data_IF_234474898306
#
_entry.id   IF_234474898306
#
_cell.length_a   1.000
_cell.length_b   1.000
_cell.length_c   1.000
_cell.angle_alpha   90.00
_cell.angle_beta   90.00
_cell.angle_gamma   90.00
#
_symmetry.space_group_name_H-M   'P 1'
#
loop_
_entity.id
_entity.type
_entity.pdbx_description
1 polymer ?
#
# COMPACT_ATOMS: atom_id res chain seq x y z
N UNK A 1 -32.77 -65.42 45.07
CA UNK A 1 -33.44 -64.21 44.47
C UNK A 1 -32.91 -63.11 45.08
N UNK A 2 -31.88 -62.35 44.11
CA UNK A 2 -31.67 -60.66 44.39
C UNK A 2 -31.17 -60.31 43.06
N UNK A 3 -31.60 -59.86 42.28
CA UNK A 3 -31.44 -58.95 40.76
C UNK A 3 -30.95 -57.73 41.14
N UNK A 4 -29.56 -57.46 40.98
CA UNK A 4 -28.85 -56.33 40.79
C UNK A 4 -29.05 -55.42 39.27
N UNK A 5 -29.85 -54.67 38.93
CA UNK A 5 -29.99 -53.52 38.14
C UNK A 5 -28.77 -53.27 37.95
N UNK A 6 -27.95 -52.88 36.86
CA UNK A 6 -27.30 -52.21 36.59
C UNK A 6 -27.85 -51.06 35.79
N UNK A 7 -27.65 -49.26 36.23
CA UNK A 7 -28.49 -48.44 35.50
C UNK A 7 -27.31 -47.72 34.77
N UNK A 8 -27.39 -48.20 33.44
CA UNK A 8 -26.32 -47.26 32.53
C UNK A 8 -26.69 -45.63 32.30
N UNK A 9 -26.06 -44.69 32.97
CA UNK A 9 -26.37 -43.35 32.35
C UNK A 9 -25.95 -43.50 31.35
N UNK A 10 -26.73 -43.27 29.82
CA UNK A 10 -26.64 -42.85 28.66
C UNK A 10 -26.31 -41.15 28.87
N UNK A 11 -25.19 -40.90 28.69
CA UNK A 11 -25.16 -39.01 28.58
C UNK A 11 -25.49 -39.19 27.01
N UNK A 12 -26.73 -38.17 26.62
CA UNK A 12 -27.27 -37.90 25.08
C UNK A 12 -25.81 -36.51 25.16
N UNK A 13 -25.13 -36.61 24.46
CA UNK A 13 -24.66 -35.87 23.53
C UNK A 13 -25.68 -34.92 22.83
N UNK A 14 -26.55 -34.22 22.93
CA UNK A 14 -27.26 -33.39 21.95
C UNK A 14 -26.20 -32.69 21.22
N UNK A 15 -25.54 -32.84 20.19
CA UNK A 15 -25.53 -32.55 18.67
C UNK A 15 -26.06 -31.33 18.49
N UNK A 16 -26.70 -30.23 18.95
CA UNK A 16 -27.41 -29.31 17.84
C UNK A 16 -26.95 -28.76 16.55
N UNK A 17 -27.41 -29.17 15.52
CA UNK A 17 -26.87 -28.61 14.63
C UNK A 17 -27.61 -27.35 14.91
N UNK A 18 -27.30 -26.03 14.97
CA UNK A 18 -27.64 -25.09 14.81
C UNK A 18 -27.18 -24.21 13.81
N UNK A 19 -27.21 -24.67 12.74
CA UNK A 19 -27.37 -23.42 11.66
C UNK A 19 -27.93 -23.27 10.87
N UNK A 20 -28.61 -21.58 11.24
CA UNK A 20 -29.12 -21.01 10.52
C UNK A 20 -30.90 -20.69 11.02
N UNK A 21 -30.46 -19.88 12.09
CA UNK A 21 -32.09 -19.43 12.17
C UNK A 21 -32.13 -18.60 13.70
N UNK A 22 -30.87 -18.38 14.05
CA UNK A 22 -30.79 -17.96 15.67
C UNK A 22 -31.13 -16.37 15.58
N UNK A 23 -32.39 -15.91 16.32
CA UNK A 23 -32.66 -14.30 16.67
C UNK A 23 -31.22 -13.86 18.00
N UNK A 24 -31.27 -12.56 17.71
CA UNK A 24 -30.49 -11.82 18.45
C UNK A 24 -30.81 -11.84 19.80
N UNK A 25 -32.28 -12.05 19.79
CA UNK A 25 -33.18 -12.76 21.67
C UNK A 25 -32.56 -14.12 21.95
N UNK A 26 -32.55 -14.48 20.80
CA UNK A 26 -31.82 -15.95 21.63
C UNK A 26 -30.61 -16.33 22.07
N UNK A 27 -29.33 -15.26 21.12
CA UNK A 27 -28.24 -15.31 21.47
C UNK A 27 -28.17 -14.61 22.85
N UNK A 28 -28.96 -13.81 23.06
CA UNK A 28 -29.13 -12.76 24.44
C UNK A 28 -29.63 -13.82 25.45
N UNK A 29 -30.57 -14.48 25.20
CA UNK A 29 -31.12 -15.19 26.51
C UNK A 29 -30.08 -16.96 27.01
N UNK A 30 -29.21 -17.14 25.91
CA UNK A 30 -28.00 -17.98 25.55
C UNK A 30 -26.57 -17.22 26.66
N UNK A 31 -26.77 -16.25 25.84
CA UNK A 31 -25.21 -15.50 26.84
C UNK A 31 -25.88 -15.01 28.63
N UNK A 32 -26.91 -14.89 29.01
CA UNK A 32 -27.30 -14.50 29.88
C UNK A 32 -27.25 -15.80 30.88
N UNK A 33 -27.93 -16.88 30.32
CA UNK A 33 -27.78 -18.07 30.61
C UNK A 33 -26.42 -18.53 30.85
N UNK A 34 -25.26 -18.63 30.37
CA UNK A 34 -23.62 -19.29 30.51
C UNK A 34 -23.25 -18.15 30.98
N UNK A 35 -23.45 -17.01 31.21
CA UNK A 35 -22.97 -15.70 32.83
C UNK A 35 -23.61 -15.80 33.61
N UNK A 36 -24.41 -16.78 33.90
CA UNK A 36 -25.17 -17.19 35.65
C UNK A 36 -25.87 -15.77 36.09
N UNK A 37 -26.21 -15.20 34.85
CA UNK A 37 -27.37 -13.62 35.39
C UNK A 37 -26.60 -12.57 35.81
N UNK A 38 -25.06 -12.95 36.21
CA UNK A 38 -24.33 -12.07 36.56
C UNK A 38 -24.08 -10.84 35.94
N UNK A 39 -24.32 -11.07 34.52
CA UNK A 39 -23.65 -10.09 33.61
C UNK A 39 -24.69 -9.56 32.80
N UNK A 40 -25.41 -8.85 32.11
CA UNK A 40 -26.41 -7.78 31.56
C UNK A 40 -25.40 -7.98 30.07
N UNK A 41 -26.03 -8.17 28.74
CA UNK A 41 -25.37 -7.87 27.81
C UNK A 41 -25.90 -6.68 27.52
N UNK A 42 -24.67 -5.57 26.88
CA UNK A 42 -24.80 -4.27 27.10
C UNK A 42 -24.70 -3.90 25.08
N UNK A 43 -23.85 -4.46 24.34
CA UNK A 43 -23.76 -4.60 23.10
C UNK A 43 -23.52 -5.56 22.57
N UNK A 44 -24.14 -6.18 21.30
CA UNK A 44 -23.89 -7.33 20.96
C UNK A 44 -23.28 -6.66 19.31
N UNK A 45 -22.52 -7.44 18.44
CA UNK A 45 -21.84 -7.20 17.01
C UNK A 45 -22.35 -8.33 16.30
N UNK A 46 -23.13 -8.43 15.59
CA UNK A 46 -22.75 -9.12 14.24
C UNK A 46 -21.88 -9.30 13.27
N UNK A 47 -20.38 -10.11 13.46
CA UNK A 47 -19.23 -9.54 12.75
C UNK A 47 -19.37 -9.93 11.21
N UNK A 48 -20.31 -10.59 10.67
CA UNK A 48 -20.56 -10.84 9.19
C UNK A 48 -21.34 -9.31 8.66
N UNK A 49 -22.31 -8.85 9.60
CA UNK A 49 -23.29 -7.80 9.16
C UNK A 49 -22.01 -6.35 9.45
N UNK A 50 -21.18 -6.55 10.37
CA UNK A 50 -20.63 -5.16 10.50
C UNK A 50 -19.69 -4.43 9.20
N UNK A 51 -19.93 -3.66 8.88
CA UNK A 51 -19.77 -2.89 7.46
C UNK A 51 -18.36 -1.94 7.98
N UNK A 52 -18.03 -1.35 9.50
CA UNK A 52 -17.13 -0.75 9.75
C UNK A 52 -16.85 0.21 9.07
N UNK A 53 -18.44 1.11 9.20
CA UNK A 53 -18.71 2.40 8.45
C UNK A 53 -17.35 3.52 7.78
N UNK A 54 -16.82 4.33 7.44
CA UNK A 54 -15.90 5.17 6.66
C UNK A 54 -14.66 5.00 7.09
N UNK A 55 -14.89 4.02 8.83
CA UNK A 55 -13.34 4.90 9.45
C UNK A 55 -12.69 3.35 9.98
N UNK A 56 -12.93 2.35 9.55
CA UNK A 56 -12.67 1.41 10.28
C UNK A 56 -13.09 -0.19 9.09
N UNK A 57 -11.40 -0.30 9.51
CA UNK A 57 -11.03 -1.57 8.95
C UNK A 57 -11.18 -2.77 9.27
N UNK A 58 -11.95 -3.82 8.78
CA UNK A 58 -12.59 -4.93 9.07
C UNK A 58 -12.14 -6.07 8.38
N UNK A 59 -11.17 -6.72 8.88
CA UNK A 59 -10.43 -7.47 8.05
C UNK A 59 -10.15 -9.00 8.70
N UNK A 60 -10.27 -10.18 8.49
CA UNK A 60 -10.30 -11.39 9.07
C UNK A 60 -9.79 -12.64 7.81
N UNK A 61 -8.20 -12.55 7.31
CA UNK A 61 -7.78 -12.62 6.39
C UNK A 61 -7.53 -14.69 6.60
N UNK A 62 -8.24 -14.84 7.85
CA UNK A 62 -7.90 -16.50 8.12
C UNK A 62 -9.30 -16.85 8.71
N UNK A 63 -10.49 -15.77 8.12
CA UNK A 63 -11.67 -16.72 8.59
C UNK A 63 -12.13 -16.93 9.73
N UNK A 64 -11.29 -16.25 10.71
CA UNK A 64 -11.59 -16.83 12.17
C UNK A 64 -13.17 -16.52 13.07
N UNK A 65 -13.80 -14.99 12.46
CA UNK A 65 -14.84 -14.40 12.92
C UNK A 65 -15.48 -14.75 12.04
N UNK A 66 -15.91 -15.61 11.15
CA UNK A 66 -16.96 -15.79 10.19
C UNK A 66 -18.04 -16.34 11.11
N UNK A 67 -19.45 -15.82 11.03
CA UNK A 67 -20.67 -16.68 11.88
C UNK A 67 -19.74 -16.21 13.41
N UNK A 68 -19.48 -15.40 13.79
CA UNK A 68 -19.62 -14.72 15.54
C UNK A 68 -20.51 -13.81 15.55
N UNK A 69 -20.78 -13.72 16.74
CA UNK A 69 -20.88 -12.41 17.24
C UNK A 69 -20.26 -12.00 18.74
N UNK A 70 -19.88 -10.62 18.67
CA UNK A 70 -18.87 -9.88 19.94
C UNK A 70 -19.59 -9.38 20.34
N UNK A 71 -19.35 -10.16 21.79
CA UNK A 71 -20.77 -9.84 22.85
C UNK A 71 -19.42 -8.91 23.67
N UNK A 72 -20.58 -7.43 24.54
CA UNK A 72 -19.79 -6.84 25.64
C UNK A 72 -21.06 -6.56 26.52
N UNK A 73 -20.61 -7.41 28.13
CA UNK A 73 -21.39 -7.43 29.15
C UNK A 73 -20.86 -6.81 30.33
N UNK A 74 -21.92 -6.47 30.73
CA UNK A 74 -21.37 -5.32 32.26
C UNK A 74 -21.92 -6.31 33.17
N UNK A 75 -21.85 -6.51 34.06
CA UNK A 75 -21.72 -6.57 36.04
C UNK A 75 -22.99 -6.29 36.24
N UNK A 76 -23.62 -6.69 36.71
CA UNK A 76 -25.01 -6.65 37.19
C UNK A 76 -24.91 -5.76 38.17
N UNK A 77 -23.92 -6.61 39.32
CA UNK A 77 -23.68 -5.89 40.56
C UNK A 77 -22.28 -5.55 40.87
N UNK A 78 -21.32 -5.52 39.89
CA UNK A 78 -20.31 -5.66 39.82
C UNK A 78 -19.48 -4.50 38.77
N UNK A 79 -18.80 -3.46 39.38
CA UNK A 79 -18.31 -2.65 38.60
C UNK A 79 -16.93 -2.99 37.36
N UNK A 80 -17.70 -4.56 36.62
CA UNK A 80 -16.90 -5.32 36.00
C UNK A 80 -17.84 -5.26 34.57
N UNK A 81 -16.54 -5.61 33.54
CA UNK A 81 -17.26 -5.67 32.10
C UNK A 81 -16.23 -7.03 31.44
N UNK A 82 -17.28 -7.77 30.87
CA UNK A 82 -16.31 -8.82 30.05
C UNK A 82 -16.71 -8.49 28.53
N UNK A 83 -15.48 -9.01 27.61
CA UNK A 83 -16.18 -9.16 26.10
C UNK A 83 -15.88 -10.78 26.48
N UNK A 84 -16.48 -10.86 24.86
CA UNK A 84 -16.73 -12.42 24.88
C UNK A 84 -16.97 -12.56 23.16
N UNK A 85 -16.49 -13.81 22.77
CA UNK A 85 -16.83 -14.61 21.18
C UNK A 85 -18.03 -15.60 21.42
N UNK A 86 -19.15 -15.15 20.63
CA UNK A 86 -20.31 -16.20 20.28
C UNK A 86 -20.48 -16.64 19.06
N UNK A 87 -20.71 -18.35 19.28
CA UNK A 87 -20.23 -18.83 17.80
C UNK A 87 -21.64 -20.44 17.91
N UNK A 88 -21.96 -20.40 17.07
CA UNK A 88 -23.11 -22.05 16.92
C UNK A 88 -23.36 -22.47 17.94
N UNK A 89 -24.32 -21.00 18.35
CA UNK A 89 -24.72 -21.29 19.65
C UNK A 89 -24.20 -21.81 21.11
N UNK A 90 -22.98 -21.55 21.47
CA UNK A 90 -21.81 -21.06 22.49
C UNK A 90 -21.17 -19.74 22.92
N UNK A 91 -20.90 -19.28 23.90
CA UNK A 91 -20.00 -18.58 24.13
C UNK A 91 -18.40 -19.53 24.62
N UNK A 92 -17.98 -18.72 23.15
CA UNK A 92 -16.44 -19.44 23.04
C UNK A 92 -15.53 -18.98 23.96
N UNK A 93 -15.59 -18.07 24.02
CA UNK A 93 -14.45 -17.13 24.90
C UNK A 93 -15.00 -15.87 25.35
N UNK A 94 -14.05 -15.83 26.79
CA UNK A 94 -14.28 -14.38 27.53
C UNK A 94 -13.06 -13.95 27.99
N UNK A 95 -13.19 -12.55 28.18
CA UNK A 95 -11.75 -11.47 28.58
C UNK A 95 -11.48 -12.49 29.85
N UNK A 96 -10.47 -12.44 30.19
CA UNK A 96 -9.84 -12.61 31.80
C UNK A 96 -8.34 -12.12 32.01
N UNK A 97 -8.47 -11.31 32.56
CA UNK A 97 -9.36 -10.47 34.06
C UNK A 97 -10.54 -10.00 33.26
N UNK A 98 -11.35 -10.14 33.99
CA UNK A 98 -12.72 -8.95 34.12
C UNK A 98 -12.30 -7.77 33.70
N UNK A 99 -13.32 -6.86 32.93
CA UNK A 99 -12.32 -5.50 33.01
C UNK A 99 -13.32 -4.53 33.66
N UNK A 100 -12.93 -3.32 33.88
CA UNK A 100 -13.29 -2.37 34.67
C UNK A 100 -14.51 -1.58 33.37
N UNK A 101 -15.68 -1.58 34.72
CA UNK A 101 -16.79 -1.02 33.86
C UNK A 101 -17.01 0.21 33.09
N UNK A 102 -17.51 0.45 31.94
CA UNK A 102 -16.92 1.57 30.76
C UNK A 102 -18.94 2.38 30.87
N UNK A 103 -18.85 3.18 30.73
CA UNK A 103 -19.84 3.81 30.46
C UNK A 103 -20.75 3.77 28.69
N UNK A 104 -19.79 3.61 27.70
CA UNK A 104 -19.70 3.64 26.57
C UNK A 104 -18.74 2.41 26.13
N UNK A 105 -19.30 0.98 25.02
CA UNK A 105 -18.13 0.52 24.35
C UNK A 105 -18.64 0.37 22.97
N UNK A 106 -17.76 0.04 21.93
CA UNK A 106 -17.78 -0.59 20.81
C UNK A 106 -17.17 -1.00 20.12
N UNK A 107 -17.18 -2.11 19.37
CA UNK A 107 -16.09 -2.69 18.28
C UNK A 107 -15.90 -1.64 17.15
N UNK A 108 -14.53 -1.57 17.33
CA UNK A 108 -13.72 -0.17 16.06
C UNK A 108 -13.40 -1.43 14.98
N UNK A 109 -13.52 -2.56 14.83
CA UNK A 109 -13.41 -3.66 13.92
C UNK A 109 -11.85 -4.26 14.29
N UNK A 110 -10.99 -4.94 13.36
CA UNK A 110 -10.23 -5.82 13.38
C UNK A 110 -9.06 -6.22 12.00
N UNK A 111 -7.85 -6.50 12.32
CA UNK A 111 -6.86 -7.09 11.53
C UNK A 111 -5.71 -7.10 12.15
N UNK A 112 -5.12 -8.52 11.25
CA UNK A 112 -3.71 -8.57 11.62
C UNK A 112 -3.08 -7.59 11.94
N UNK A 113 -2.39 -7.61 12.79
CA UNK A 113 -1.80 -6.26 13.38
C UNK A 113 0.33 -6.82 13.34
N UNK A 114 0.03 -7.97 13.76
CA UNK A 114 1.94 -8.08 14.27
C UNK A 114 2.35 -9.49 13.21
N UNK A 115 1.74 -10.26 12.65
CA UNK A 115 2.43 -10.77 11.94
C UNK A 115 2.13 -12.57 12.24
N UNK A 116 1.61 -12.32 13.45
CA UNK A 116 1.84 -13.90 14.27
C UNK A 116 0.49 -15.16 13.74
N UNK A 117 0.13 -14.57 12.35
CA UNK A 117 -1.78 -15.59 11.97
C UNK A 117 -2.67 -15.11 12.68
N UNK A 118 -2.44 -14.33 13.48
CA UNK A 118 -4.18 -14.21 13.99
C UNK A 118 -4.81 -12.73 14.06
N UNK A 119 -5.79 -12.50 14.72
CA UNK A 119 -6.60 -11.22 14.50
C UNK A 119 -6.65 -10.34 15.46
N UNK A 120 -6.11 -8.87 15.30
CA UNK A 120 -6.65 -8.07 16.31
C UNK A 120 -8.15 -7.51 16.53
N UNK A 121 -8.63 -7.95 17.18
CA UNK A 121 -9.85 -7.04 17.63
C UNK A 121 -9.69 -6.08 18.25
N UNK A 122 -9.99 -4.87 18.33
CA UNK A 122 -9.81 -3.74 18.05
C UNK A 122 -11.06 -2.72 19.35
N UNK A 123 -11.78 -2.65 20.28
CA UNK A 123 -12.30 -2.49 21.04
C UNK A 123 -12.50 -1.04 21.95
N UNK A 124 -13.39 -0.05 21.49
CA UNK A 124 -13.19 1.44 21.86
C UNK A 124 -14.29 1.28 23.54
N UNK A 125 -13.26 2.00 24.54
CA UNK A 125 -14.19 1.59 26.15
C UNK A 125 -13.81 3.18 26.51
N UNK A 126 -15.05 4.11 27.10
CA UNK A 126 -15.11 5.10 27.70
C UNK A 126 -15.15 5.29 28.97
N UNK A 127 -14.19 5.66 29.52
CA UNK A 127 -14.39 5.51 31.19
C UNK A 127 -14.91 6.92 31.42
N UNK A 128 -15.73 6.76 32.01
CA UNK A 128 -16.15 8.32 32.84
C UNK A 128 -17.54 8.85 31.89
N UNK A 129 -16.70 10.24 32.16
CA UNK A 129 -17.99 11.54 31.10
C UNK A 129 -17.20 12.23 29.98
N UNK A 130 -16.11 12.14 30.00
CA UNK A 130 -15.18 12.67 28.62
C UNK A 130 -15.64 11.53 27.73
N UNK A 131 -16.59 12.75 26.84
CA UNK A 131 -17.23 12.20 25.33
C UNK A 131 -15.98 12.26 24.51
N UNK A 132 -15.08 12.59 24.17
CA UNK A 132 -14.34 13.16 23.01
C UNK A 132 -13.56 11.84 22.81
N UNK A 133 -13.26 10.81 23.39
CA UNK A 133 -12.43 9.32 23.27
C UNK A 133 -12.89 8.58 24.15
N UNK A 134 -11.82 7.46 24.02
CA UNK A 134 -12.16 6.07 23.92
C UNK A 134 -10.80 5.52 24.49
N UNK A 135 -10.77 4.48 25.20
CA UNK A 135 -9.30 3.94 25.74
C UNK A 135 -9.67 2.44 24.93
N UNK A 136 -8.40 1.85 24.52
CA UNK A 136 -8.31 0.61 23.81
C UNK A 136 -7.91 -0.53 24.27
N UNK A 137 -9.34 -1.37 24.39
CA UNK A 137 -9.00 -2.88 24.24
C UNK A 137 -8.54 -3.53 23.00
N UNK A 138 -6.89 -4.14 22.77
CA UNK A 138 -6.70 -4.88 21.47
C UNK A 138 -6.39 -6.32 22.05
N UNK A 139 -7.02 -7.12 21.44
CA UNK A 139 -7.47 -8.45 21.83
C UNK A 139 -6.91 -9.60 20.43
N UNK A 140 -5.67 -10.07 20.93
CA UNK A 140 -5.74 -10.99 19.44
C UNK A 140 -6.40 -12.66 19.85
N UNK A 141 -6.86 -12.78 18.33
CA UNK A 141 -7.97 -13.46 18.67
C UNK A 141 -7.32 -14.88 17.25
N UNK A 142 -7.26 -16.05 17.75
CA UNK A 142 -6.71 -17.21 17.26
C UNK A 142 -8.18 -17.96 16.38
N UNK A 143 -9.16 -17.72 16.58
CA UNK A 143 -10.63 -18.49 15.88
C UNK A 143 -11.11 -19.29 17.56
N UNK A 144 -10.31 -19.94 19.12
CA UNK A 144 -10.92 -20.45 19.49
C UNK A 144 -10.53 -19.76 20.96
N UNK A 145 -9.32 -18.60 21.08
CA UNK A 145 -9.21 -17.82 22.55
C UNK A 145 -8.78 -16.34 22.18
N UNK A 146 -8.91 -15.89 23.38
CA UNK A 146 -8.27 -14.42 22.58
C UNK A 146 -7.48 -13.95 24.03
N UNK A 147 -6.31 -12.87 23.41
CA UNK A 147 -5.66 -12.56 24.74
C UNK A 147 -5.15 -11.32 24.56
N UNK A 148 -5.30 -10.67 26.04
CA UNK A 148 -5.17 -9.02 25.94
C UNK A 148 -3.96 -8.98 25.67
N UNK A 149 -3.22 -7.57 24.58
CA UNK A 149 -2.23 -7.71 23.71
C UNK A 149 -2.03 -6.43 24.05
N UNK A 150 -2.59 -5.03 24.72
CA UNK A 150 -1.93 -3.98 25.52
C UNK A 150 -1.90 -3.68 26.75
N UNK A 151 -0.82 -3.10 26.61
CA UNK A 151 -0.48 -2.56 28.35
C UNK A 151 -1.75 -1.78 29.01
N UNK A 152 -1.73 -2.46 30.51
CA UNK A 152 -2.51 -1.79 31.31
C UNK A 152 -1.78 -0.90 32.50
N UNK A 153 -2.50 0.19 32.94
CA UNK A 153 -1.68 0.56 34.53
C UNK A 153 -2.20 -0.21 35.44
N UNK A 154 -1.80 0.14 36.98
CA UNK A 154 -1.82 -0.46 38.01
C UNK A 154 -3.16 -0.58 38.31
N UNK A 155 -4.54 -0.27 37.85
CA UNK A 155 -5.77 -0.16 38.26
C UNK A 155 -6.27 -1.20 37.43
N UNK A 156 -5.70 -1.31 36.10
CA UNK A 156 -6.53 -2.03 35.50
C UNK A 156 -6.40 -1.89 33.70
N UNK A 157 -6.26 -0.12 33.98
CA UNK A 157 -7.08 0.61 32.93
C UNK A 157 -5.96 0.44 31.29
N UNK A 158 -7.08 0.35 30.09
CA UNK A 158 -5.51 -0.09 29.01
C UNK A 158 -4.48 1.97 28.88
N UNK A 159 -3.80 1.85 28.81
CA UNK A 159 -2.53 2.67 28.54
C UNK A 159 -2.85 3.20 26.94
N UNK A 160 -3.80 2.53 26.35
CA UNK A 160 -3.75 3.07 24.73
C UNK A 160 -5.42 4.11 24.94
N UNK A 161 -4.99 5.45 24.61
CA UNK A 161 -6.03 6.30 24.39
C UNK A 161 -6.70 7.07 22.77
N UNK A 162 -7.55 6.75 22.82
CA UNK A 162 -7.67 7.68 21.55
C UNK A 162 -8.94 8.50 21.41
N UNK A 163 -7.84 9.94 20.78
CA UNK A 163 -9.35 11.03 21.09
C UNK A 163 -10.15 10.88 19.71
N UNK A 164 -11.28 10.60 19.96
CA UNK A 164 -12.45 10.07 18.99
C UNK A 164 -12.15 8.38 18.60
N UNK A 165 -12.89 8.10 17.85
CA UNK A 165 -12.61 7.03 17.13
C UNK A 165 -12.47 6.72 15.72
N UNK A 166 -11.10 7.51 15.42
CA UNK A 166 -10.09 7.12 14.20
C UNK A 166 -8.71 6.94 14.60
N UNK A 167 -8.60 5.99 14.33
CA UNK A 167 -7.17 4.76 14.64
C UNK A 167 -6.82 4.99 12.85
N UNK A 168 -5.56 4.97 13.19
CA UNK A 168 -4.83 4.52 11.88
C UNK A 168 -3.61 3.70 12.36
N UNK A 169 -3.04 2.62 11.24
CA UNK A 169 -2.37 1.41 11.16
C UNK A 169 -1.50 1.64 10.48
N UNK A 170 -0.33 2.69 10.64
CA UNK A 170 0.86 2.77 10.23
C UNK A 170 1.61 1.42 9.96
N UNK A 171 2.32 1.09 9.00
CA UNK A 171 3.69 -0.01 9.14
C UNK A 171 5.02 1.48 9.02
N UNK A 172 5.53 1.47 10.27
CA UNK A 172 6.15 2.52 10.06
C UNK A 172 7.51 2.24 10.39
N UNK A 173 8.08 1.24 10.46
CA UNK A 173 9.75 0.87 10.07
C UNK A 173 9.63 0.22 9.02
N UNK A 174 8.88 -0.70 8.45
CA UNK A 174 8.44 -1.71 6.88
C UNK A 174 8.93 -3.05 7.45
N UNK A 175 8.82 -3.64 8.43
CA UNK A 175 9.14 -5.38 9.24
C UNK A 175 7.80 -5.72 9.27
N UNK A 176 6.78 -5.28 8.59
CA UNK A 176 5.60 -5.91 8.09
C UNK A 176 4.65 -6.01 9.15
N UNK A 177 4.81 -5.38 10.38
CA UNK A 177 4.19 -5.45 11.53
C UNK A 177 3.41 -3.74 11.50
N UNK A 178 2.34 -3.54 12.14
CA UNK A 178 1.58 -2.25 11.84
C UNK A 178 1.47 -2.01 13.61
N UNK A 179 2.27 -0.68 13.58
CA UNK A 179 1.98 0.11 14.38
C UNK A 179 0.67 0.55 14.70
N UNK A 180 0.43 1.14 15.79
CA UNK A 180 -1.36 1.71 16.13
C UNK A 180 -0.71 3.13 16.31
N UNK A 181 -1.03 4.12 16.02
CA UNK A 181 -1.48 5.46 15.36
C UNK A 181 -2.36 6.07 16.32
N UNK A 182 -3.07 6.58 16.78
CA UNK A 182 -3.99 7.37 17.61
C UNK A 182 -3.85 9.34 17.92
N UNK A 183 -4.21 9.60 18.16
CA UNK A 183 -4.48 10.93 18.76
C UNK A 183 -5.17 11.47 19.72
N UNK A 184 -4.59 12.63 20.45
CA UNK A 184 -5.90 13.32 21.75
C UNK A 184 -6.29 14.90 20.93
N UNK A 185 -7.31 14.63 21.42
CA UNK A 185 -8.32 16.07 20.49
C UNK A 185 -7.59 16.87 22.53
N UNK A 186 -6.53 17.41 21.96
CA UNK A 186 -6.67 18.95 23.10
C UNK A 186 -7.64 19.78 23.76
N UNK A 187 -7.79 19.49 24.32
CA UNK A 187 -9.22 20.39 24.33
C UNK A 187 -8.94 21.96 24.70
N UNK A 188 -9.50 22.98 24.13
CA UNK A 188 -9.23 24.14 24.47
C UNK A 188 -8.69 25.56 23.46
N UNK A 189 -8.11 25.03 22.41
CA UNK A 189 -7.68 26.04 21.03
C UNK A 189 -8.58 25.45 20.05
N UNK A 190 -8.78 26.72 18.70
CA UNK A 190 -9.59 26.48 18.03
C UNK A 190 -8.22 26.16 16.85
N UNK A 191 -7.42 26.11 16.91
CA UNK A 191 -6.14 25.71 16.26
C UNK A 191 -5.28 24.30 16.60
N UNK A 192 -6.03 23.19 15.25
CA UNK A 192 -5.63 21.98 15.67
C UNK A 192 -4.41 21.23 15.24
N UNK A 193 -2.93 22.44 15.03
CA UNK A 193 -1.55 22.45 14.35
C UNK A 193 -1.56 21.95 16.30
N UNK A 194 -2.06 21.97 17.46
CA UNK A 194 -1.52 21.34 18.76
C UNK A 194 -2.00 19.97 18.61
N UNK A 195 -2.35 19.36 17.65
CA UNK A 195 -3.08 17.67 18.21
C UNK A 195 -1.65 17.06 18.36
N UNK A 196 -1.63 16.15 19.45
CA UNK A 196 -0.94 15.33 19.52
C UNK A 196 -1.51 13.18 19.06
N UNK A 197 -0.54 12.54 18.06
CA UNK A 197 -0.46 11.35 17.98
C UNK A 197 0.43 10.67 18.78
N UNK A 198 -0.16 9.45 18.91
CA UNK A 198 0.50 8.85 19.87
C UNK A 198 0.44 7.29 19.20
N UNK A 199 1.87 6.74 19.02
CA UNK A 199 2.35 5.71 18.04
C UNK A 199 2.56 4.66 19.04
N UNK A 200 1.86 3.39 19.06
CA UNK A 200 2.12 2.48 19.87
C UNK A 200 2.50 0.92 19.03
N UNK A 201 3.75 0.87 19.54
CA UNK A 201 4.43 -0.48 18.96
C UNK A 201 4.15 -1.47 19.59
N UNK A 202 4.08 -3.34 18.78
CA UNK A 202 4.41 -3.94 19.18
C UNK A 202 5.92 -4.27 19.88
N UNK A 203 6.14 -4.75 21.44
CA UNK A 203 7.50 -5.32 21.69
C UNK A 203 7.44 -6.93 21.42
N UNK A 204 7.07 -7.43 20.53
CA UNK A 204 6.47 -9.11 20.71
C UNK A 204 6.11 -9.76 21.79
N UNK A 205 5.45 -8.78 22.50
CA UNK A 205 4.37 -9.16 23.68
C UNK A 205 2.90 -8.32 23.71
N UNK A 206 3.23 -6.98 23.86
CA UNK A 206 2.31 -6.54 24.02
C UNK A 206 2.69 -4.70 22.74
N UNK A 207 1.07 -4.23 22.26
CA UNK A 207 1.24 -2.73 22.31
C UNK A 207 1.54 -1.85 23.29
N UNK A 208 2.41 -0.99 23.23
CA UNK A 208 2.55 0.28 24.16
C UNK A 208 3.42 1.90 23.89
N UNK A 209 3.03 2.59 24.02
CA UNK A 209 2.76 3.64 23.88
C UNK A 209 4.74 3.62 23.55
N UNK A 210 5.04 4.18 21.94
CA UNK A 210 6.54 4.12 21.65
C UNK A 210 7.15 5.65 21.89
N UNK A 211 6.01 6.25 21.07
CA UNK A 211 6.54 7.87 20.45
C UNK A 211 5.02 8.42 20.64
N UNK A 212 5.43 9.99 20.97
CA UNK A 212 4.33 10.99 20.84
C UNK A 212 4.80 11.79 19.84
N UNK A 213 4.41 12.35 19.00
CA UNK A 213 4.08 12.56 17.39
C UNK A 213 3.56 14.60 17.70
N UNK A 214 3.76 15.48 17.28
CA UNK A 214 3.16 16.50 17.12
C UNK A 214 2.62 16.45 15.93
N UNK A 215 1.26 17.17 14.84
CA UNK A 215 0.66 17.06 14.11
C UNK A 215 1.74 17.86 12.99
N UNK A 216 1.90 18.93 13.68
CA UNK A 216 3.14 19.57 12.65
C UNK A 216 4.66 19.00 12.01
N UNK A 217 4.77 17.93 13.33
CA UNK A 217 6.47 17.02 12.97
C UNK A 217 5.51 15.75 12.05
N UNK A 218 4.40 15.62 12.10
CA UNK A 218 4.30 14.35 10.99
C UNK A 218 4.77 14.69 9.66
N UNK A 219 5.66 14.00 8.98
CA UNK A 219 6.64 13.84 7.60
C UNK A 219 6.00 12.12 6.84
N UNK A 220 5.41 13.03 5.69
CA UNK A 220 5.39 11.57 4.80
C UNK A 220 6.37 10.52 4.50
N UNK A 221 8.01 10.72 4.92
CA UNK A 221 9.08 10.14 4.64
C UNK A 221 9.05 9.11 5.89
N UNK A 222 8.36 9.46 6.79
CA UNK A 222 8.80 8.81 8.14
C UNK A 222 7.77 7.61 8.14
N UNK A 223 6.59 7.21 7.10
CA UNK A 223 5.89 6.17 6.95
C UNK A 223 6.31 4.72 5.83
N UNK A 224 7.14 3.82 6.44
CA UNK A 224 7.54 2.71 5.27
C UNK A 224 6.40 2.67 4.19
N UNK A 225 6.74 2.94 2.68
CA UNK A 225 6.17 2.90 1.76
C UNK A 225 6.80 1.89 0.84
N UNK A 226 8.13 1.85 0.53
CA UNK A 226 9.25 0.68 -0.02
C UNK A 226 8.47 -1.12 0.55
N UNK A 227 9.41 -1.45 0.10
CA UNK A 227 9.62 -2.89 0.69
C UNK A 227 8.63 -4.36 -0.19
N UNK A 228 9.01 -4.03 -1.36
CA UNK A 228 8.40 -5.24 -2.28
C UNK A 228 9.81 -5.52 -3.64
N UNK A 229 8.98 -6.57 -4.15
CA UNK A 229 9.67 -6.72 -5.51
C UNK A 229 8.94 -6.32 -6.87
N UNK A 230 9.94 -5.67 -7.57
CA UNK A 230 8.85 -5.21 -8.57
C UNK A 230 9.98 -5.83 -10.03
N UNK A 231 8.94 -5.95 -10.66
CA UNK A 231 9.75 -6.05 -12.68
C UNK A 231 9.10 -4.70 -13.43
N UNK A 232 9.93 -3.77 -14.04
CA UNK A 232 8.96 -3.14 -14.66
C UNK A 232 9.51 -2.56 -16.29
N UNK A 233 8.40 -3.30 -16.98
CA UNK A 233 8.86 -3.71 -18.66
C UNK A 233 8.93 -2.45 -19.34
N UNK A 234 8.90 -1.65 -20.16
CA UNK A 234 8.70 -0.75 -21.91
C UNK A 234 8.40 -1.00 -22.76
N UNK A 235 7.37 -0.59 -23.46
CA UNK A 235 7.32 -1.30 -24.57
C UNK A 235 7.43 0.21 -25.55
N UNK A 236 8.08 0.66 -26.37
CA UNK A 236 7.53 2.22 -27.71
C UNK A 236 6.85 1.34 -29.06
N UNK A 237 5.73 1.78 -29.37
CA UNK A 237 5.46 1.76 -30.53
C UNK A 237 5.28 3.13 -31.28
N UNK A 238 5.84 2.78 -32.17
CA UNK A 238 5.58 4.40 -33.06
C UNK A 238 3.89 4.53 -34.06
N UNK A 239 3.18 5.21 -33.61
CA UNK A 239 2.34 5.55 -33.89
C UNK A 239 1.76 7.08 -35.16
N UNK A 240 0.93 7.13 -35.52
CA UNK A 240 0.90 7.99 -36.64
C UNK A 240 1.32 9.75 -35.97
N UNK A 241 2.57 9.93 -35.44
CA UNK A 241 2.92 11.40 -35.24
C UNK A 241 2.98 11.41 -33.30
N UNK A 242 2.85 10.42 -32.81
CA UNK A 242 3.05 10.36 -31.73
C UNK A 242 4.21 8.59 -31.54
N UNK A 243 4.32 8.32 -30.13
CA UNK A 243 4.95 7.49 -29.03
C UNK A 243 4.08 6.74 -28.54
N UNK A 244 3.63 5.62 -28.25
CA UNK A 244 2.82 5.07 -27.80
C UNK A 244 3.81 4.17 -26.96
N UNK A 245 3.44 4.92 -25.26
CA UNK A 245 4.36 4.45 -24.26
C UNK A 245 3.94 3.10 -23.78
N UNK A 246 3.60 1.86 -23.75
CA UNK A 246 3.31 0.84 -22.79
C UNK A 246 4.37 0.42 -21.71
N UNK A 247 3.56 0.06 -20.67
CA UNK A 247 4.47 -0.22 -19.22
C UNK A 247 3.67 -1.89 -18.89
N UNK A 248 4.99 -2.33 -18.12
CA UNK A 248 3.82 -3.97 -17.65
C UNK A 248 4.78 -3.68 -16.46
N UNK A 249 4.01 -3.40 -15.36
CA UNK A 249 4.47 -4.14 -14.03
C UNK A 249 4.18 -5.22 -13.20
N UNK A 250 4.96 -5.79 -12.52
CA UNK A 250 4.89 -7.46 -11.92
C UNK A 250 5.33 -7.24 -10.68
N UNK A 251 4.59 -6.94 -10.05
CA UNK A 251 4.44 -6.89 -8.55
C UNK A 251 4.77 -8.64 -7.60
N UNK A 252 6.29 -8.97 -7.35
CA UNK A 252 6.76 -10.01 -7.25
C UNK A 252 5.73 -10.89 -6.50
N UNK A 253 5.48 -12.34 -6.67
CA UNK A 253 4.91 -12.81 -5.47
C UNK A 253 5.36 -13.47 -3.95
N UNK A 254 6.54 -12.80 -3.70
CA UNK A 254 7.56 -12.95 -2.57
C UNK A 254 7.42 -11.33 -2.00
N UNK A 255 6.77 -10.56 -2.81
CA UNK A 255 6.76 -9.46 -2.18
C UNK A 255 5.74 -8.87 -0.30
N UNK A 256 6.31 -8.06 -0.25
CA UNK A 256 5.58 -8.03 1.47
C UNK A 256 4.46 -7.00 1.46
N UNK A 257 4.37 -6.56 0.73
CA UNK A 257 3.49 -4.87 0.24
C UNK A 257 3.01 -5.07 -1.07
N UNK A 258 1.41 -4.45 -1.26
CA UNK A 258 1.07 -4.07 -2.55
C UNK A 258 1.70 -2.80 -3.06
N UNK A 259 1.83 -2.79 -4.51
CA UNK A 259 1.51 -1.48 -4.95
C UNK A 259 0.41 -0.52 -5.39
N UNK A 260 0.67 0.74 -5.01
CA UNK A 260 -0.87 1.76 -4.42
C UNK A 260 -0.13 2.91 -5.79
N UNK A 261 1.10 3.32 -5.94
CA UNK A 261 1.12 4.80 -6.40
C UNK A 261 2.31 3.89 -7.01
N UNK A 262 2.44 4.50 -8.61
CA UNK A 262 3.23 4.40 -9.81
C UNK A 262 3.75 5.97 -10.43
N UNK A 263 5.00 6.33 -10.00
CA UNK A 263 5.49 7.48 -10.76
C UNK A 263 6.83 7.43 -11.50
N UNK A 264 6.25 8.17 -12.72
CA UNK A 264 7.14 8.15 -13.67
C UNK A 264 7.85 10.10 -14.21
N UNK A 265 8.91 9.66 -13.73
CA UNK A 265 9.60 11.77 -14.10
C UNK A 265 9.87 11.32 -15.62
N UNK A 266 8.92 12.52 -15.43
CA UNK A 266 8.70 13.31 -16.65
C UNK A 266 8.70 15.08 -16.85
N UNK A 267 9.02 15.58 -18.00
CA UNK A 267 9.12 16.64 -18.13
C UNK A 267 8.11 17.13 -19.38
N UNK A 268 6.95 16.01 -19.57
CA UNK A 268 6.07 16.62 -20.84
C UNK A 268 4.53 16.94 -19.61
N UNK A 269 4.09 17.66 -19.96
CA UNK A 269 2.75 18.45 -19.56
C UNK A 269 1.47 17.95 -20.41
N UNK A 270 1.53 17.29 -20.86
CA UNK A 270 0.38 16.43 -22.24
C UNK A 270 0.42 15.16 -22.40
N UNK A 271 -0.01 14.38 -22.44
CA UNK A 271 -0.36 12.86 -23.20
C UNK A 271 -1.83 12.88 -23.79
N UNK A 272 -1.96 11.39 -24.43
CA UNK A 272 -3.55 11.23 -24.80
C UNK A 272 -3.53 9.53 -25.39
N UNK A 273 -4.67 9.12 -25.32
CA UNK A 273 -4.71 7.91 -25.78
C UNK A 273 -4.53 6.64 -24.76
N UNK A 274 -4.89 7.71 -23.62
CA UNK A 274 -4.58 6.90 -21.99
C UNK A 274 -5.10 5.34 -21.88
N UNK A 275 -4.58 4.35 -21.85
CA UNK A 275 -5.36 2.71 -21.61
C UNK A 275 -4.89 2.67 -20.18
N UNK A 276 -5.43 2.29 -19.21
CA UNK A 276 -5.49 2.16 -17.38
C UNK A 276 -6.48 1.59 -16.99
N UNK A 277 -6.12 0.49 -16.55
CA UNK A 277 -7.51 -0.23 -15.69
C UNK A 277 -8.63 0.31 -15.10
N UNK A 278 -9.85 0.10 -14.88
CA UNK A 278 -11.18 0.90 -14.51
C UNK A 278 -10.85 1.22 -13.13
N UNK A 279 -10.24 0.87 -12.30
CA UNK A 279 -9.64 1.10 -10.75
C UNK A 279 -8.55 1.58 -10.56
N UNK A 280 -8.06 2.34 -11.45
CA UNK A 280 -7.14 3.48 -11.43
C UNK A 280 -7.45 5.07 -12.26
N UNK A 281 -6.55 5.86 -11.91
CA UNK A 281 -6.26 6.66 -12.38
C UNK A 281 -5.33 7.56 -12.49
N UNK A 282 -5.20 8.13 -13.60
CA UNK A 282 -3.55 8.14 -14.18
C UNK A 282 -3.79 10.39 -14.53
N UNK A 283 -2.88 10.60 -13.74
CA UNK A 283 -2.68 12.21 -13.96
C UNK A 283 -1.42 13.09 -13.93
N UNK A 284 -1.32 13.57 -15.26
CA UNK A 284 0.00 14.84 -15.21
C UNK A 284 0.50 15.04 -14.26
N UNK A 285 1.58 15.52 -14.29
CA UNK A 285 2.83 16.34 -14.60
C UNK A 285 2.77 17.01 -12.81
N UNK A 286 1.89 16.95 -11.79
CA UNK A 286 2.20 17.12 -10.66
C UNK A 286 3.38 16.56 -9.83
N UNK A 287 4.02 17.70 -9.53
CA UNK A 287 6.09 17.14 -9.10
C UNK A 287 6.80 16.76 -10.29
N UNK A 288 6.60 16.87 -11.67
CA UNK A 288 7.69 16.09 -12.21
C UNK A 288 7.14 14.94 -13.00
N UNK A 289 6.24 14.45 -12.32
CA UNK A 289 6.02 13.01 -12.24
C UNK A 289 4.77 12.82 -13.16
N UNK A 290 4.68 11.72 -13.90
CA UNK A 290 3.63 11.12 -14.53
C UNK A 290 3.35 10.12 -13.61
N UNK A 291 1.96 9.75 -12.65
CA UNK A 291 1.51 9.21 -11.17
C UNK A 291 -0.16 8.30 -12.02
N UNK A 292 -0.15 7.24 -12.00
CA UNK A 292 -0.87 6.37 -11.52
C UNK A 292 -0.93 6.01 -10.40
N UNK A 293 -2.13 5.91 -10.10
CA UNK A 293 -3.00 5.41 -8.53
C UNK A 293 -4.30 4.60 -8.69
N UNK A 294 -4.34 3.86 -7.38
CA UNK A 294 -5.46 3.16 -7.16
C UNK A 294 -6.82 4.45 -6.71
N UNK A 295 -7.53 4.65 -7.28
CA UNK A 295 -8.85 4.56 -7.47
C UNK A 295 -9.80 4.54 -6.12
N UNK A 296 -10.43 5.25 -5.07
CA UNK A 296 -11.77 4.37 -4.45
C UNK A 296 -11.26 4.49 -2.89
N UNK A 297 -12.57 4.35 -1.86
CA UNK A 297 -12.28 4.45 -0.66
C UNK A 297 -11.31 3.29 -0.16
N UNK A 298 -11.83 1.81 -0.78
CA UNK A 298 -11.18 0.68 -0.34
C UNK A 298 -10.03 0.78 -1.31
N UNK A 299 -8.57 1.42 -1.05
CA UNK A 299 -7.62 1.41 -1.57
C UNK A 299 -6.57 -0.01 -1.42
N UNK A 300 -7.21 -0.78 -0.43
CA UNK A 300 -6.68 -2.15 0.10
C UNK A 300 -6.96 -3.45 -1.09
N UNK A 301 -8.04 -3.10 -1.91
CA UNK A 301 -8.79 -3.53 -2.82
C UNK A 301 -8.60 -3.47 -4.27
N UNK A 302 -8.10 -1.91 -4.27
CA UNK A 302 -7.51 -1.59 -5.85
C UNK A 302 -6.02 -1.80 -6.10
N UNK A 303 -5.11 -1.42 -5.00
CA UNK A 303 -4.11 -2.06 -4.88
C UNK A 303 -3.27 -2.80 -5.84
N UNK A 304 -2.61 -2.84 -6.80
CA UNK A 304 -1.59 -4.29 -7.19
C UNK A 304 -1.27 -5.24 -6.29
N UNK A 305 -1.84 -6.48 -6.05
CA UNK A 305 -1.15 -7.02 -4.89
C UNK A 305 -0.21 -8.32 -5.84
N UNK A 306 0.97 -8.60 -4.10
CA UNK A 306 1.85 -9.40 -4.98
C UNK A 306 1.51 -11.14 -5.57
N UNK A 307 2.25 -10.87 -6.88
CA UNK A 307 1.66 -12.40 -7.76
C UNK A 307 1.31 -11.68 -8.46
N UNK A 308 0.57 -10.27 -9.01
CA UNK A 308 0.00 -10.00 -9.74
C UNK A 308 0.61 -8.65 -10.76
N UNK A 309 -0.21 -8.57 -12.29
CA UNK A 309 0.50 -7.58 -12.92
C UNK A 309 -0.67 -6.51 -13.38
N UNK A 310 0.13 -5.57 -13.90
CA UNK A 310 -0.49 -4.17 -14.22
C UNK A 310 -0.06 -3.59 -15.46
N UNK A 311 -1.03 -3.38 -16.41
CA UNK A 311 -0.44 -2.47 -17.78
C UNK A 311 -0.90 -1.45 -17.69
N UNK A 312 -0.40 -0.54 -18.22
CA UNK A 312 -0.88 0.96 -19.18
C UNK A 312 0.06 1.52 -19.86
N UNK A 313 -0.93 2.20 -20.83
CA UNK A 313 -0.20 2.89 -21.94
C UNK A 313 -0.87 4.21 -22.04
N UNK A 314 0.21 5.00 -22.49
CA UNK A 314 -0.60 6.97 -23.13
C UNK A 314 0.57 6.95 -24.47
N UNK A 315 -0.39 7.61 -24.73
CA UNK A 315 0.57 8.73 -26.47
C UNK A 315 0.73 9.65 -26.25
N UNK A 316 2.09 10.39 -26.84
CA UNK A 316 2.69 11.44 -26.69
C UNK A 316 3.43 11.56 -27.89
N UNK A 317 4.08 13.18 -28.10
CA UNK A 317 4.80 13.59 -29.40
C UNK A 317 6.33 13.63 -29.12
N UNK A 318 6.50 13.24 -27.34
CA UNK A 318 7.90 13.76 -26.89
C UNK A 318 8.81 12.44 -27.33
N UNK A 319 9.85 12.89 -27.42
CA UNK A 319 11.06 11.57 -27.62
C UNK A 319 11.04 10.74 -26.09
N UNK A 320 12.20 9.62 -26.55
CA UNK A 320 12.24 8.87 -25.53
C UNK A 320 13.35 9.05 -24.70
N UNK A 321 13.56 9.26 -23.48
CA UNK A 321 14.60 9.06 -22.73
C UNK A 321 14.70 7.58 -21.40
N UNK A 322 16.31 7.47 -21.19
CA UNK A 322 15.76 6.74 -19.57
C UNK A 322 14.97 7.66 -18.24
N UNK A 323 14.36 7.51 -17.63
CA UNK A 323 13.96 7.94 -16.90
C UNK A 323 13.75 7.34 -15.51
N UNK A 324 13.67 7.57 -14.69
CA UNK A 324 13.13 7.04 -12.99
C UNK A 324 11.80 6.42 -13.21
N UNK A 325 11.43 5.17 -12.34
CA UNK A 325 10.36 4.67 -11.65
C UNK A 325 10.59 5.25 -10.50
N UNK A 326 9.27 5.56 -9.59
CA UNK A 326 8.78 5.61 -8.25
C UNK A 326 7.98 4.73 -8.04
N UNK A 327 8.05 3.52 -7.14
CA UNK A 327 6.56 2.99 -6.89
C UNK A 327 6.54 3.03 -5.39
N UNK A 328 5.14 3.24 -4.81
CA UNK A 328 5.04 3.39 -3.20
C UNK A 328 4.05 2.74 -2.83
N UNK A 329 4.32 1.32 -1.86
CA UNK A 329 2.98 1.10 -1.57
C UNK A 329 2.31 2.08 -0.59
N UNK A 330 0.72 1.96 -0.42
CA UNK A 330 0.13 2.38 0.78
C UNK A 330 0.70 2.29 2.35
N UNK A 331 0.54 3.27 3.08
CA UNK A 331 0.79 3.11 4.27
C UNK A 331 -0.72 4.09 5.04
N UNK A 332 -1.14 3.38 6.08
CA UNK A 332 -2.28 4.03 6.75
C UNK A 332 -2.11 5.00 7.49
N UNK A 333 -1.96 6.19 6.92
CA UNK A 333 -1.28 7.98 7.93
C UNK A 333 -2.74 8.38 7.56
N UNK A 334 -2.21 9.63 8.77
CA UNK A 334 -3.28 10.44 9.22
C UNK A 334 -3.08 11.23 7.82
N UNK A 335 -4.43 11.88 7.87
CA UNK A 335 -4.59 12.82 6.42
C UNK A 335 -3.75 14.26 6.90
N UNK A 336 -3.66 14.71 8.01
CA UNK A 336 -2.48 15.66 8.34
C UNK A 336 -1.36 15.40 7.97
N UNK A 337 -0.32 14.18 7.98
CA UNK A 337 0.60 13.96 7.66
C UNK A 337 0.53 14.68 6.22
N UNK A 338 -0.61 14.01 4.89
CA UNK A 338 -0.66 14.58 3.79
C UNK A 338 -0.65 15.65 3.85
N UNK A 339 -1.76 16.32 4.14
CA UNK A 339 -2.15 17.44 3.83
C UNK A 339 -1.53 18.75 3.93
N UNK A 340 0.15 18.69 5.17
CA UNK A 340 0.59 19.27 5.52
C UNK A 340 2.16 19.54 4.83
N UNK A 341 2.46 18.56 4.27
CA UNK A 341 3.37 18.60 3.18
C UNK A 341 3.54 19.62 2.34
N UNK A 342 4.73 19.92 2.04
CA UNK A 342 4.82 20.92 1.02
C UNK A 342 5.06 20.11 -0.21
N UNK A 343 4.97 20.42 -1.36
CA UNK A 343 5.76 20.04 -2.89
C UNK A 343 7.14 19.35 -3.13
N UNK A 344 8.05 20.16 -2.17
CA UNK A 344 9.21 19.99 -1.99
C UNK A 344 9.67 18.33 -1.25
N UNK A 345 8.70 18.52 0.29
CA UNK A 345 8.47 17.37 1.05
C UNK A 345 7.70 15.93 0.34
N UNK A 346 6.92 16.32 -0.85
CA UNK A 346 6.00 15.18 -1.24
C UNK A 346 7.44 14.79 -2.51
N UNK A 347 7.57 15.30 -2.93
CA UNK A 347 8.93 15.14 -4.07
C UNK A 347 9.90 14.45 -3.60
N UNK A 348 10.50 14.95 -1.83
CA UNK A 348 11.16 13.96 -1.29
C UNK A 348 10.58 12.73 -0.72
N UNK A 349 9.27 12.51 -0.20
CA UNK A 349 9.01 11.18 -0.08
C UNK A 349 9.01 10.61 -1.57
N UNK A 350 8.38 10.79 -2.09
CA UNK A 350 8.01 9.71 -3.31
C UNK A 350 9.51 9.50 -4.04
N UNK A 351 10.79 10.28 -3.82
CA UNK A 351 12.39 9.52 -4.53
C UNK A 351 13.03 8.91 -3.22
N UNK A 352 12.37 8.78 -2.00
CA UNK A 352 13.39 8.21 -0.90
C UNK A 352 12.68 7.33 0.14
N UNK A 353 11.35 7.37 -0.72
CA UNK A 353 10.51 6.38 -0.09
C UNK A 353 9.63 5.47 -0.88
N UNK A 354 10.57 5.01 -1.91
CA UNK A 354 9.77 4.27 -2.97
C UNK A 354 10.50 2.95 -3.31
N UNK A 355 10.35 2.01 -3.99
CA UNK A 355 11.13 1.09 -4.38
C UNK A 355 11.85 1.82 -5.92
N UNK A 356 12.85 2.39 -6.52
CA UNK A 356 13.26 2.70 -7.89
C UNK A 356 13.75 1.91 -8.61
N UNK A 357 13.70 2.35 -10.08
CA UNK A 357 14.94 1.74 -11.05
C UNK A 357 14.73 2.82 -12.34
N UNK A 358 15.17 2.16 -13.22
CA UNK A 358 15.04 3.14 -14.60
C UNK A 358 14.15 2.29 -15.54
N UNK A 359 13.59 2.82 -16.44
CA UNK A 359 12.76 2.32 -17.37
C UNK A 359 12.54 3.52 -18.81
N UNK A 360 12.37 3.44 -19.77
CA UNK A 360 11.94 4.63 -20.98
C UNK A 360 10.49 5.10 -20.36
N UNK A 361 10.84 6.74 -20.61
CA UNK A 361 10.00 7.66 -20.15
C UNK A 361 9.93 8.36 -21.39
N UNK A 362 8.74 9.43 -21.38
CA UNK A 362 8.96 10.52 -22.14
C UNK A 362 9.60 11.52 -21.71
N UNK A 363 10.20 12.39 -22.67
CA UNK A 363 10.86 13.73 -22.99
C UNK A 363 11.10 14.26 -24.00
N UNK A 364 10.46 15.92 -23.31
CA UNK A 364 11.25 17.12 -24.39
C UNK A 364 12.12 17.65 -24.21
N UNK A 365 13.17 17.68 -25.14
CA UNK A 365 14.64 18.00 -25.21
C UNK A 365 14.37 19.62 -25.21
N UNK A 366 15.11 20.47 -24.42
CA UNK A 366 15.68 21.93 -25.01
C UNK A 366 15.61 22.41 -26.09
N UNK A 367 14.46 23.28 -26.52
CA UNK A 367 14.86 23.90 -28.10
C UNK A 367 16.30 24.23 -28.44
N UNK A 368 16.68 24.46 -27.34
CA UNK A 368 18.11 25.51 -27.85
C UNK A 368 19.48 24.42 -27.98
N UNK A 369 19.12 22.99 -27.91
CA UNK A 369 19.98 21.86 -28.14
C UNK A 369 20.05 21.49 -29.32
N UNK A 370 21.54 21.36 -29.45
CA UNK A 370 22.42 21.47 -31.24
C UNK A 370 22.23 19.95 -31.52
N UNK A 371 22.62 19.66 -32.96
CA UNK A 371 22.61 18.68 -33.18
C UNK A 371 24.21 17.50 -33.01
N UNK A 372 24.84 18.60 -32.37
CA UNK A 372 25.90 17.54 -31.74
C UNK A 372 25.99 17.13 -30.42
N UNK A 373 25.26 18.59 -29.82
CA UNK A 373 24.63 18.23 -28.02
C UNK A 373 23.81 17.18 -27.51
N UNK A 374 22.67 16.89 -28.82
CA UNK A 374 21.61 15.84 -29.21
C UNK A 374 22.50 14.36 -29.23
N UNK A 375 23.82 14.47 -30.38
CA UNK A 375 24.59 13.41 -30.53
C UNK A 375 25.45 12.84 -29.15
N UNK A 376 25.95 13.87 -28.10
CA UNK A 376 26.29 13.01 -26.72
C UNK A 376 25.14 12.64 -26.26
N UNK A 377 23.53 13.25 -26.26
CA UNK A 377 22.49 12.69 -25.60
C UNK A 377 22.53 11.18 -26.17
N UNK A 378 22.03 10.79 -27.09
CA UNK A 378 21.94 9.34 -27.95
C UNK A 378 23.71 8.49 -27.62
N UNK A 379 24.65 8.83 -27.28
CA UNK A 379 25.45 8.65 -26.93
C UNK A 379 25.76 8.24 -25.41
N UNK A 380 25.48 9.26 -24.37
CA UNK A 380 24.77 8.51 -23.31
C UNK A 380 23.84 7.59 -22.95
N UNK A 381 22.79 7.87 -23.75
CA UNK A 381 21.68 6.41 -23.74
C UNK A 381 22.44 4.96 -24.57
N UNK A 382 23.30 4.81 -25.29
CA UNK A 382 24.29 3.87 -25.94
C UNK A 382 24.92 3.22 -24.84
N UNK A 383 25.59 4.60 -24.03
CA UNK A 383 26.88 3.78 -22.89
C UNK A 383 25.65 3.47 -21.89
N UNK A 384 24.53 3.63 -21.18
CA UNK A 384 24.20 3.67 -20.30
C UNK A 384 23.43 1.84 -20.84
N UNK A 385 22.64 1.98 -21.56
CA UNK A 385 21.77 0.85 -22.28
C UNK A 385 23.18 -0.25 -22.12
N UNK A 386 24.48 -0.35 -22.58
CA UNK A 386 25.65 -1.06 -22.86
C UNK A 386 26.13 -1.42 -21.31
N UNK A 387 26.34 -0.95 -20.59
CA UNK A 387 27.24 -0.93 -19.37
C UNK A 387 26.30 -0.84 -17.77
N UNK A 388 25.10 -0.29 -17.93
CA UNK A 388 24.30 0.02 -16.76
C UNK A 388 22.85 -0.89 -16.61
N UNK A 389 22.69 -1.37 -17.85
CA UNK A 389 20.61 -1.55 -17.68
C UNK A 389 20.60 -2.69 -18.36
N UNK A 390 22.08 -3.29 -18.68
CA UNK A 390 21.62 -4.48 -19.66
C UNK A 390 20.43 -4.35 -20.77
N UNK A 391 20.32 -3.29 -21.51
CA UNK A 391 19.18 -3.07 -22.55
C UNK A 391 20.17 -3.43 -23.58
N UNK A 392 21.67 -3.60 -23.87
CA UNK A 392 22.22 -4.14 -24.91
C UNK A 392 23.40 -5.02 -24.41
N UNK A 393 23.59 -6.13 -24.78
CA UNK A 393 24.08 -7.56 -24.05
C UNK A 393 25.32 -7.94 -24.77
N UNK A 394 25.37 -7.38 -25.96
CA UNK A 394 26.68 -7.95 -26.58
C UNK A 394 28.07 -6.46 -26.75
N UNK A 395 28.90 -6.41 -26.22
CA UNK A 395 29.90 -6.05 -26.30
C UNK A 395 30.42 -5.44 -27.52
N UNK A 396 30.29 -6.46 -28.71
CA UNK A 396 30.92 -6.47 -30.16
C UNK A 396 29.89 -5.25 -30.79
N UNK A 397 28.28 -5.26 -30.81
CA UNK A 397 27.52 -4.55 -31.19
C UNK A 397 27.58 -3.11 -30.00
N UNK A 398 27.61 -3.26 -29.07
CA UNK A 398 27.96 -2.08 -28.42
C UNK A 398 29.25 -1.09 -28.54
N UNK A 399 30.26 -2.11 -29.36
CA UNK A 399 31.45 -1.03 -29.80
C UNK A 399 30.99 -0.60 -31.30
N UNK A 400 30.57 -1.16 -32.41
CA UNK A 400 29.80 -0.90 -33.24
C UNK A 400 28.98 0.51 -33.38
N UNK A 401 27.95 0.39 -32.36
CA UNK A 401 27.43 1.07 -32.22
C UNK A 401 28.45 2.89 -31.08
N UNK A 402 29.21 2.17 -30.64
CA UNK A 402 29.87 3.71 -30.27
C UNK A 402 30.46 4.39 -31.60
N UNK A 403 31.27 3.84 -32.49
CA UNK A 403 32.09 3.94 -33.69
C UNK A 403 30.87 4.91 -34.56
N UNK A 404 30.25 4.36 -34.79
CA UNK A 404 29.19 5.09 -35.70
C UNK A 404 28.76 6.18 -35.21
N UNK A 405 28.04 6.44 -33.53
CA UNK A 405 28.49 7.97 -33.08
C UNK A 405 29.20 8.69 -33.45
N UNK A 406 30.36 8.16 -32.99
CA UNK A 406 31.79 8.96 -33.02
C UNK A 406 32.04 9.66 -34.73
N UNK A 407 31.59 8.78 -35.46
CA UNK A 407 31.48 9.44 -36.65
C UNK A 407 30.77 10.49 -37.46
N UNK A 408 29.56 9.83 -37.05
CA UNK A 408 28.34 11.00 -36.96
C UNK A 408 28.81 12.44 -36.04
N UNK A 409 28.95 12.56 -34.96
CA UNK A 409 30.01 13.54 -34.37
C UNK A 409 30.92 14.07 -34.91
N UNK A 410 32.18 13.34 -35.52
CA UNK A 410 33.06 14.42 -36.13
C UNK A 410 32.52 14.85 -37.45
N UNK A 411 31.69 14.52 -38.63
CA UNK A 411 30.89 14.57 -39.58
C UNK A 411 30.10 15.92 -39.26
N UNK A 412 29.43 16.10 -37.91
CA UNK A 412 28.62 17.33 -37.55
C UNK A 412 29.35 18.47 -37.50
N UNK A 413 30.72 18.31 -36.86
CA UNK A 413 31.78 19.44 -36.69
C UNK A 413 32.24 19.56 -37.24
N UNK A 414 32.42 19.01 -38.53
CA UNK A 414 33.13 19.30 -39.65
C UNK A 414 32.27 20.25 -40.97
N UNK A 415 30.83 19.96 -40.26
CA UNK A 415 29.41 20.65 -41.51
C UNK A 415 29.14 19.97 -42.70
N UNK A 416 29.61 18.15 -42.38
CA UNK A 416 29.85 16.97 -43.69
C UNK A 416 28.35 16.72 -43.05
N UNK A 417 27.24 17.59 -43.71
CA UNK A 417 25.89 16.53 -43.38
C UNK A 417 25.70 14.96 -44.39
N UNK A 418 26.30 15.05 -45.19
CA UNK A 418 26.23 13.54 -45.39
C UNK A 418 26.61 12.75 -45.57
N UNK A 419 28.63 12.74 -44.66
CA UNK A 419 29.03 11.90 -44.30
C UNK A 419 28.26 11.73 -42.84
N UNK A 420 27.86 12.60 -41.70
CA UNK A 420 26.98 12.38 -40.78
C UNK A 420 25.74 11.38 -41.20
N UNK A 421 25.09 11.76 -41.93
CA UNK A 421 23.97 11.02 -42.22
C UNK A 421 23.96 8.96 -42.99
N UNK A 422 24.96 9.28 -43.65
CA UNK A 422 25.32 7.95 -43.70
C UNK A 422 25.58 7.31 -42.56
N UNK A 423 26.56 7.60 -41.61
CA UNK A 423 26.90 6.79 -40.50
C UNK A 423 25.71 7.22 -39.95
N UNK A 424 25.23 7.63 -39.08
CA UNK A 424 23.86 7.14 -38.70
C UNK A 424 22.86 6.18 -39.40
N UNK A 425 22.75 6.22 -40.49
CA UNK A 425 22.05 5.19 -41.15
C UNK A 425 22.37 4.03 -41.09
N UNK A 426 23.87 3.74 -40.89
CA UNK A 426 24.52 2.28 -40.51
C UNK A 426 24.32 2.41 -39.04
N UNK A 427 24.20 3.55 -38.20
CA UNK A 427 23.96 2.78 -36.72
C UNK A 427 22.02 2.61 -36.83
N UNK A 428 21.38 3.20 -37.29
CA UNK A 428 20.05 2.75 -37.44
C UNK A 428 19.57 1.22 -37.96
N UNK A 429 20.72 1.26 -38.87
CA UNK A 429 20.73 -0.45 -39.67
C UNK A 429 21.18 -1.14 -38.49
N UNK A 430 22.26 -1.19 -37.92
CA UNK A 430 22.82 -2.30 -36.81
C UNK A 430 21.72 -2.37 -35.51
N UNK A 431 20.89 -1.04 -35.04
CA UNK A 431 20.15 -1.13 -34.47
C UNK A 431 19.05 -2.06 -34.52
N UNK A 432 18.33 -1.64 -35.84
CA UNK A 432 17.34 -3.13 -36.31
C UNK A 432 17.51 -4.22 -36.18
N UNK A 433 18.77 -4.40 -36.56
CA UNK A 433 19.39 -5.62 -37.33
C UNK A 433 19.56 -6.68 -35.75
N UNK A 434 19.86 -5.78 -34.74
CA UNK A 434 19.61 -6.05 -33.35
C UNK A 434 18.97 -6.29 -32.10
N UNK A 435 17.56 -6.01 -32.61
CA UNK A 435 16.50 -5.47 -31.69
C UNK A 435 15.61 -6.80 -31.24
N UNK A 436 16.21 -7.58 -31.65
CA UNK A 436 15.88 -9.48 -31.05
C UNK A 436 17.08 -10.41 -30.54
N UNK A 437 17.85 -9.76 -30.79
CA UNK A 437 19.22 -11.05 -30.58
C UNK A 437 20.16 -9.96 -29.74
N UNK A 438 20.49 -9.02 -29.26
CA UNK A 438 21.28 -8.13 -28.70
C UNK A 438 20.55 -7.05 -27.64
N UNK A 439 19.90 -6.52 -28.00
CA UNK A 439 19.05 -5.62 -27.47
C UNK A 439 17.79 -5.73 -26.96
N UNK A 440 17.12 -5.23 -25.95
CA UNK A 440 16.13 -5.51 -24.72
C UNK A 440 15.22 -4.23 -25.95
N UNK A 441 13.89 -4.67 -25.82
CA UNK A 441 12.55 -3.71 -25.81
C UNK A 441 13.14 -2.10 -25.86
N UNK A 442 13.44 -1.96 -24.60
CA UNK A 442 14.03 -1.23 -24.29
C UNK A 442 14.82 -0.14 -24.84
N UNK A 443 16.04 -1.14 -24.88
CA UNK A 443 17.18 -0.44 -25.65
C UNK A 443 17.32 -0.50 -27.34
N UNK A 444 16.36 -1.22 -28.23
CA UNK A 444 15.59 -0.89 -29.35
C UNK A 444 15.47 0.25 -29.28
N UNK A 445 13.98 0.61 -28.56
CA UNK A 445 13.38 2.01 -28.96
C UNK A 445 13.92 3.22 -28.61
N UNK A 446 15.14 2.73 -27.37
CA UNK A 446 16.00 4.09 -27.60
C UNK A 446 16.94 4.70 -27.69
N UNK A 447 17.51 3.54 -28.81
CA UNK A 447 18.63 3.47 -29.60
C UNK A 447 17.60 3.99 -30.84
N UNK A 448 16.78 3.69 -31.53
CA UNK A 448 16.65 3.57 -32.80
C UNK A 448 15.32 4.87 -33.05
N UNK A 449 14.44 5.04 -32.27
CA UNK A 449 13.52 6.34 -32.23
C UNK A 449 14.42 7.43 -32.36
N UNK A 450 15.37 7.86 -31.07
CA UNK A 450 15.96 9.06 -30.77
C UNK A 450 16.78 9.50 -32.38
N UNK A 451 17.49 8.20 -32.66
CA UNK A 451 18.34 8.12 -34.16
C UNK A 451 17.44 8.40 -35.35
N UNK A 452 16.70 7.81 -35.33
CA UNK A 452 15.42 8.40 -36.76
C UNK A 452 15.00 10.01 -36.41
N UNK A 453 14.65 10.44 -35.08
CA UNK A 453 14.58 11.83 -35.10
C UNK A 453 15.98 12.74 -35.26
N UNK A 454 17.33 12.27 -35.27
CA UNK A 454 18.35 13.02 -35.79
C UNK A 454 18.50 13.03 -37.05
N UNK A 455 17.91 11.79 -37.51
CA UNK A 455 18.33 11.91 -39.15
C UNK A 455 16.95 12.09 -39.87
N UNK A 456 16.05 12.70 -39.20
CA UNK A 456 15.48 13.87 -39.81
C UNK A 456 15.52 15.23 -39.82
N UNK A 457 16.41 15.15 -38.69
CA UNK A 457 16.96 16.95 -38.69
C UNK A 457 17.76 16.96 -39.67
N UNK A 458 18.43 16.21 -39.70
CA UNK A 458 19.75 16.11 -40.96
C UNK A 458 19.07 16.39 -42.28
N UNK A 459 17.86 15.82 -42.23
CA UNK A 459 17.34 16.09 -44.09
C UNK A 459 16.70 16.93 -44.52
N UNK A 460 16.34 17.68 -43.11
CA UNK A 460 15.20 18.68 -42.94
C UNK A 460 16.23 20.25 -42.27
N UNK A 461 17.13 21.18 -43.03
CA UNK A 461 17.87 21.77 -41.96
C UNK A 461 16.38 23.17 -41.68
N UNK A 462 16.62 23.61 -40.94
CA UNK A 462 15.54 24.43 -40.01
C UNK A 462 15.73 26.07 -40.78
#
# INVERSE_FOLDING_TARGET
>A
MKSKFILGLILSLSVSIAGYGQTIEDIEQQVKSELESKYGISFLVDVDAFDGGDAYTYQDPYFTLSGTYLIMASGLESDKDLIGVYKDGALLWTTEPELISSTYRHFLGSRELNSDGKVELIIGWKLGVNPRGSFLWIISWDGSTGQIINKTDERGRPEVYSGGDVIFFPDFEGDGIYEIMTYDFYDGDEDDSNDQYFLLKWDGTHYSLYQKLQQKDLILSQFYRKGFLVDVNAQIKKTLGNNLFQYDIFNEANSQKKIEHIHLASNISSFKSISIPHDRDLFDSRYGFITLFAEGLDKEKTSLVPGDSLSFSFSTKSLIKISNYYLQSFNDVPPSASLNASDEERIADIKTNSVSGYTLGPWLPDSSLSLVDFTDTLETFRFRSCEELDWATDAGVCGELQDYLSEVKTALEMEDSLSAANALAEFIALVEAEKDASLTSEGYALLYFNAEYLADRLTKPE
#
